data_IF_145022351106
#
_entry.id   IF_145022351106
#
_cell.length_a   1.000
_cell.length_b   1.000
_cell.length_c   1.000
_cell.angle_alpha   90.00
_cell.angle_beta   90.00
_cell.angle_gamma   90.00
#
_symmetry.space_group_name_H-M   'P 1'
#
loop_
_entity.id
_entity.type
_entity.pdbx_description
1 polymer ?
#
# COMPACT_ATOMS: atom_id res chain seq x y z
N UNK A 1 6.66 -0.42 17.08
CA UNK A 1 6.35 0.78 17.37
C UNK A 1 4.42 0.94 17.55
N UNK A 2 4.84 1.63 18.62
CA UNK A 2 3.20 1.52 18.93
C UNK A 2 2.49 2.23 18.01
N UNK A 3 0.74 2.28 17.91
CA UNK A 3 0.10 2.61 17.43
C UNK A 3 -0.04 4.00 17.19
N UNK A 4 0.47 4.67 18.33
CA UNK A 4 0.14 6.42 18.38
C UNK A 4 1.55 6.96 17.60
N UNK A 5 2.77 6.48 17.79
CA UNK A 5 3.50 6.66 17.27
C UNK A 5 3.12 6.41 15.43
N UNK A 6 3.03 5.87 15.32
CA UNK A 6 2.38 5.01 13.29
C UNK A 6 1.71 6.23 13.02
N UNK A 7 0.55 6.50 13.67
CA UNK A 7 -0.73 7.57 13.43
C UNK A 7 0.62 8.89 13.54
N UNK A 8 1.11 9.58 14.58
CA UNK A 8 2.38 10.48 14.68
C UNK A 8 2.87 11.02 13.36
N UNK A 9 3.54 9.71 13.12
CA UNK A 9 4.64 9.40 11.62
C UNK A 9 3.75 9.84 10.03
N UNK A 10 2.92 9.02 10.45
CA UNK A 10 1.53 9.74 9.09
C UNK A 10 1.53 10.58 8.99
N UNK A 11 0.51 11.85 10.14
CA UNK A 11 0.11 12.76 9.94
C UNK A 11 1.70 13.50 9.38
N UNK A 12 2.31 13.58 10.57
CA UNK A 12 3.87 14.26 9.81
C UNK A 12 4.25 14.04 8.43
N UNK A 13 4.19 12.90 8.04
CA UNK A 13 4.72 12.72 6.31
C UNK A 13 3.51 13.75 5.79
N UNK A 14 1.68 13.23 5.71
CA UNK A 14 1.53 14.28 5.09
C UNK A 14 1.55 15.44 4.84
N UNK A 15 1.59 16.20 6.19
CA UNK A 15 2.16 17.79 6.46
C UNK A 15 3.22 18.19 5.73
N UNK A 16 4.63 16.85 5.15
CA UNK A 16 5.66 17.67 4.96
C UNK A 16 5.17 17.37 3.42
N UNK A 17 4.51 16.65 3.01
CA UNK A 17 4.01 16.71 1.19
C UNK A 17 3.48 17.57 1.00
N UNK A 18 2.00 18.47 2.25
CA UNK A 18 1.43 19.31 1.91
C UNK A 18 2.34 20.41 1.96
N UNK A 19 2.59 20.57 2.86
CA UNK A 19 4.11 21.84 2.50
C UNK A 19 4.85 22.18 1.51
N UNK A 20 5.53 20.87 1.03
CA UNK A 20 5.97 21.13 -0.55
C UNK A 20 5.17 21.14 -1.92
N UNK A 21 4.13 20.32 -1.43
CA UNK A 21 3.31 20.14 -2.34
C UNK A 21 2.80 22.51 -3.00
N UNK A 22 2.36 22.45 -1.61
CA UNK A 22 1.81 24.17 -1.92
C UNK A 22 3.16 25.17 -2.26
N UNK A 23 4.23 25.02 -1.56
CA UNK A 23 5.46 25.73 -1.73
C UNK A 23 5.38 24.97 -3.25
N UNK A 24 5.55 24.15 -4.16
CA UNK A 24 5.89 24.05 -5.60
C UNK A 24 4.94 24.83 -6.33
N UNK A 25 3.60 24.87 -5.94
CA UNK A 25 2.46 25.29 -6.79
C UNK A 25 2.35 27.00 -6.70
N UNK A 26 2.86 27.85 -5.08
CA UNK A 26 3.34 28.96 -5.27
C UNK A 26 4.52 29.20 -6.23
N UNK A 27 5.62 28.88 -6.25
CA UNK A 27 7.09 28.97 -7.01
C UNK A 27 6.13 28.75 -8.48
N UNK A 28 5.10 27.77 -8.96
CA UNK A 28 5.53 27.92 -10.07
C UNK A 28 4.11 29.08 -10.76
N UNK A 29 3.46 29.55 -9.65
CA UNK A 29 2.16 30.02 -10.05
C UNK A 29 3.34 31.88 -10.09
N UNK A 30 3.83 32.07 -9.27
CA UNK A 30 5.16 32.99 -9.42
C UNK A 30 5.76 33.05 -10.54
N UNK A 31 6.31 31.98 -11.60
CA UNK A 31 7.09 32.11 -12.30
C UNK A 31 6.25 31.71 -13.42
N UNK A 32 4.57 32.00 -13.51
CA UNK A 32 3.83 31.88 -14.76
C UNK A 32 4.19 30.89 -15.35
N UNK A 33 4.47 29.76 -15.02
CA UNK A 33 4.61 28.16 -15.73
C UNK A 33 3.76 27.25 -15.51
N UNK A 34 2.40 28.26 -15.89
CA UNK A 34 1.45 27.07 -16.37
C UNK A 34 1.18 26.04 -17.33
N UNK A 35 2.02 26.39 -18.10
CA UNK A 35 1.62 25.68 -19.60
C UNK A 35 1.44 24.25 -19.86
N UNK A 36 1.77 23.42 -18.46
CA UNK A 36 1.97 22.09 -18.58
C UNK A 36 1.21 21.74 -17.12
N UNK A 37 -0.23 21.55 -16.40
CA UNK A 37 -0.97 21.52 -15.07
C UNK A 37 -1.05 20.30 -14.78
N UNK A 38 -0.87 18.96 -15.81
CA UNK A 38 -1.35 17.60 -15.71
C UNK A 38 -0.28 17.23 -14.35
N UNK A 39 0.81 17.25 -14.49
CA UNK A 39 1.64 17.10 -13.28
C UNK A 39 1.36 17.68 -11.81
N UNK A 40 0.72 18.83 -11.45
CA UNK A 40 0.66 19.25 -10.35
C UNK A 40 -0.45 19.21 -10.11
N UNK A 41 -1.58 18.75 -10.78
CA UNK A 41 -2.55 18.04 -10.84
C UNK A 41 -2.82 16.53 -10.07
N UNK A 42 -2.31 15.75 -11.30
CA UNK A 42 -2.11 14.38 -10.37
C UNK A 42 -1.44 14.31 -9.10
N UNK A 43 -0.39 15.14 -8.82
CA UNK A 43 0.11 15.17 -7.43
C UNK A 43 -1.29 15.76 -5.74
N UNK A 44 -1.52 17.02 -6.59
CA UNK A 44 -2.41 17.26 -5.55
C UNK A 44 -3.67 16.42 -5.25
N UNK A 45 -4.16 15.76 -6.70
CA UNK A 45 -4.84 14.71 -6.40
C UNK A 45 -4.69 13.59 -5.44
N UNK A 46 -3.37 13.25 -6.22
CA UNK A 46 -3.00 12.16 -4.54
C UNK A 46 -2.95 12.18 -3.44
N UNK A 47 -2.37 13.55 -2.94
CA UNK A 47 -2.42 13.70 -2.33
C UNK A 47 -3.80 14.22 -0.96
N UNK A 48 -4.62 14.51 -2.13
CA UNK A 48 -6.14 14.67 -1.73
C UNK A 48 -6.70 12.91 -1.38
N UNK A 49 -6.10 11.92 -1.89
CA UNK A 49 -6.51 10.50 -1.57
C UNK A 49 -5.94 10.23 -0.13
N UNK A 50 -4.63 10.12 -0.34
CA UNK A 50 -3.74 10.02 1.21
C UNK A 50 -4.35 10.73 2.85
N UNK A 51 -5.12 12.00 2.16
CA UNK A 51 -5.62 12.75 4.00
C UNK A 51 -6.92 11.84 3.86
N UNK A 52 -7.84 10.98 3.23
CA UNK A 52 -8.44 10.20 4.19
C UNK A 52 -8.37 9.30 4.18
N UNK A 53 -7.30 8.22 4.20
CA UNK A 53 -6.56 6.96 4.53
C UNK A 53 -5.89 7.60 6.05
N UNK A 54 -5.26 8.67 6.09
CA UNK A 54 -4.38 8.84 7.52
C UNK A 54 -5.90 9.38 8.45
N UNK A 55 -6.43 10.15 7.76
CA UNK A 55 -7.96 10.57 8.64
C UNK A 55 -8.94 9.31 9.18
N UNK A 56 -8.80 8.22 8.23
CA UNK A 56 -9.74 7.01 8.43
C UNK A 56 -9.29 6.12 9.43
N UNK A 57 -7.46 6.22 9.30
CA UNK A 57 -6.49 5.36 10.66
C UNK A 57 -6.39 5.94 11.94
N UNK A 58 -6.82 7.03 11.66
CA UNK A 58 -7.05 8.25 12.74
C UNK A 58 -8.14 7.49 13.55
N UNK A 59 -9.68 7.83 13.03
CA UNK A 59 -10.77 7.03 13.26
C UNK A 59 -11.03 6.05 14.36
N UNK A 60 -10.35 4.81 13.39
CA UNK A 60 -10.30 3.72 14.16
C UNK A 60 -9.24 3.40 15.02
N UNK A 61 -8.21 4.56 15.22
CA UNK A 61 -7.67 4.44 16.42
C UNK A 61 -8.86 4.97 17.94
N UNK A 62 -9.22 5.97 17.45
CA UNK A 62 -10.44 6.61 18.11
C UNK A 62 -11.81 6.02 18.75
N UNK A 63 -11.94 5.27 18.37
CA UNK A 63 -12.71 3.81 18.57
C UNK A 63 -12.27 2.59 19.23
N UNK A 64 -10.85 2.76 19.32
CA UNK A 64 -10.15 1.41 20.34
C UNK A 64 -9.79 0.54 19.60
N UNK A 65 -10.18 0.40 18.37
CA UNK A 65 -9.74 -0.81 17.07
C UNK A 65 -8.11 -0.59 16.84
N UNK A 66 -7.50 -1.55 17.74
CA UNK A 66 -6.16 -1.40 17.66
C UNK A 66 -5.35 -2.75 16.75
N UNK A 67 -4.16 -2.02 16.48
CA UNK A 67 -3.86 -3.88 14.74
C UNK A 67 -4.21 -5.30 15.85
N UNK A 68 -4.08 -5.35 17.32
CA UNK A 68 -4.22 -6.89 17.78
C UNK A 68 -6.01 -7.03 18.18
N UNK A 69 -7.12 -6.01 18.35
CA UNK A 69 -7.98 -5.81 18.81
C UNK A 69 -9.10 -5.58 17.89
N UNK A 70 -8.90 -5.64 16.18
CA UNK A 70 -9.61 -5.26 15.62
C UNK A 70 -11.27 -6.18 15.33
N UNK A 71 -12.05 -5.66 16.15
CA UNK A 71 -13.04 -6.51 15.85
C UNK A 71 -14.02 -6.64 14.14
N UNK A 72 -14.14 -7.59 13.49
CA UNK A 72 -14.32 -7.54 12.32
C UNK A 72 -16.22 -6.78 12.47
N UNK A 73 -16.41 -5.88 12.08
CA UNK A 73 -17.83 -5.22 11.96
C UNK A 73 -17.75 -4.86 10.39
N UNK A 74 -19.02 -5.10 10.20
CA UNK A 74 -19.34 -5.18 8.28
C UNK A 74 -18.94 -3.07 7.43
N UNK A 75 -18.99 -2.14 8.96
CA UNK A 75 -18.74 -0.98 8.55
C UNK A 75 -17.11 -0.87 8.23
N UNK A 76 -16.37 -1.59 9.37
CA UNK A 76 -14.77 -1.94 8.86
C UNK A 76 -14.28 -2.51 8.21
N UNK A 77 -15.40 -2.93 7.59
CA UNK A 77 -14.82 -3.84 6.32
C UNK A 77 -14.65 -3.31 5.14
N UNK A 78 -16.22 -2.85 4.93
CA UNK A 78 -16.12 -1.56 3.88
C UNK A 78 -15.24 -0.81 3.88
N UNK A 79 -14.57 -0.04 4.91
CA UNK A 79 -13.82 0.93 5.11
C UNK A 79 -12.27 0.17 4.47
N UNK A 80 -12.04 -1.13 4.85
CA UNK A 80 -11.14 -1.93 4.62
C UNK A 80 -10.58 -2.03 3.07
N UNK A 81 -11.77 -2.25 2.67
CA UNK A 81 -11.92 -2.45 1.43
C UNK A 81 -11.84 -1.27 0.35
N UNK A 82 -12.84 -0.08 0.96
CA UNK A 82 -12.13 1.63 0.36
C UNK A 82 -10.77 1.74 0.31
N UNK A 83 -10.35 1.84 1.59
CA UNK A 83 -9.07 2.00 1.82
C UNK A 83 -7.91 1.47 0.96
N UNK A 84 -8.19 0.41 0.58
CA UNK A 84 -7.11 -0.61 -0.51
C UNK A 84 -7.11 0.55 -1.57
N UNK A 85 -8.36 0.54 -2.14
CA UNK A 85 -8.74 0.92 -3.50
C UNK A 85 -8.29 2.68 -3.34
N UNK A 86 -8.63 3.54 -2.35
CA UNK A 86 -8.00 5.20 -2.55
C UNK A 86 -6.87 5.39 -2.29
N UNK A 87 -6.09 3.98 -1.56
CA UNK A 87 -4.56 4.36 -1.35
C UNK A 87 -3.79 3.35 -2.75
N UNK A 88 -4.26 2.53 -3.11
CA UNK A 88 -3.44 2.02 -4.71
C UNK A 88 -4.06 3.44 -5.57
N UNK A 89 -5.02 3.78 -5.80
CA UNK A 89 -4.82 4.90 -6.84
C UNK A 89 -4.15 6.44 -6.28
N UNK A 90 -4.26 6.50 -5.21
CA UNK A 90 -3.38 7.48 -4.56
C UNK A 90 -1.83 7.37 -4.85
N UNK A 91 -1.26 6.23 -4.72
CA UNK A 91 -0.02 5.63 -5.41
C UNK A 91 0.41 6.05 -6.93
N UNK A 92 -0.59 5.02 -7.73
CA UNK A 92 -0.18 5.57 -9.26
C UNK A 92 -0.61 7.38 -9.78
N UNK A 93 -1.33 7.89 -8.77
CA UNK A 93 -1.38 9.36 -9.31
C UNK A 93 -0.35 10.34 -9.01
N UNK A 94 0.59 9.29 -8.00
CA UNK A 94 1.67 9.96 -7.34
C UNK A 94 2.90 10.13 -8.74
N UNK A 95 2.71 8.52 -9.07
CA UNK A 95 3.19 8.43 -10.33
C UNK A 95 2.98 9.09 -11.68
N UNK A 96 2.02 9.15 -11.99
CA UNK A 96 1.75 9.96 -13.18
C UNK A 96 1.83 11.29 -12.69
N UNK A 97 1.40 11.90 -11.81
CA UNK A 97 2.63 13.43 -11.71
C UNK A 97 4.07 13.21 -11.70
N UNK A 98 4.64 12.79 -11.79
CA UNK A 98 5.87 12.52 -11.91
C UNK A 98 6.36 11.94 -13.88
N UNK A 99 5.70 10.86 -13.99
CA UNK A 99 5.53 10.74 -15.58
C UNK A 99 5.07 11.95 -16.30
N UNK A 100 3.99 12.87 -16.38
CA UNK A 100 3.65 13.84 -16.66
C UNK A 100 4.61 14.97 -16.47
N UNK A 101 5.48 15.48 -15.34
CA UNK A 101 6.49 15.60 -15.15
C UNK A 101 7.95 15.57 -16.53
N UNK A 102 8.22 13.93 -16.14
CA UNK A 102 9.28 13.34 -17.69
C UNK A 102 8.62 14.01 -19.05
N UNK A 103 7.09 13.89 -19.12
CA UNK A 103 6.49 14.27 -20.59
C UNK A 103 7.16 15.65 -20.92
N UNK A 104 7.06 16.51 -20.05
CA UNK A 104 7.63 17.69 -20.62
C UNK A 104 8.68 18.42 -20.49
N UNK A 105 9.89 17.55 -19.40
CA UNK A 105 11.48 17.02 -19.44
C UNK A 105 12.05 16.99 -20.84
N UNK A 106 11.50 15.86 -21.38
CA UNK A 106 11.53 15.24 -22.86
C UNK A 106 11.48 16.07 -24.14
N UNK A 107 12.41 16.75 -24.64
CA UNK A 107 11.92 17.35 -25.85
C UNK A 107 11.22 16.25 -26.89
N UNK A 108 10.41 16.74 -28.03
CA UNK A 108 9.74 15.99 -28.95
C UNK A 108 10.58 15.09 -29.95
N UNK A 109 12.20 16.54 -30.37
CA UNK A 109 13.29 15.76 -31.16
C UNK A 109 14.11 14.49 -30.76
N UNK A 110 14.04 13.55 -29.23
CA UNK A 110 14.38 12.80 -29.11
C UNK A 110 13.84 11.53 -28.90
N UNK A 111 13.58 10.50 -30.07
CA UNK A 111 12.39 9.44 -30.12
C UNK A 111 12.59 8.71 -29.25
N UNK A 112 13.77 8.01 -28.89
CA UNK A 112 14.36 6.98 -28.17
C UNK A 112 13.76 7.19 -26.71
N UNK A 113 13.89 8.03 -25.76
CA UNK A 113 13.45 8.14 -24.41
C UNK A 113 12.08 8.38 -24.90
N UNK A 114 11.05 9.30 -25.52
CA UNK A 114 10.24 9.43 -25.82
C UNK A 114 9.31 7.88 -25.70
N UNK A 115 9.71 6.90 -26.68
CA UNK A 115 9.28 5.64 -26.66
C UNK A 115 9.63 4.79 -25.36
N UNK A 116 10.51 4.72 -24.79
CA UNK A 116 10.81 4.19 -23.19
C UNK A 116 9.14 5.19 -22.18
N UNK A 117 9.35 6.72 -22.08
CA UNK A 117 8.83 7.31 -21.54
C UNK A 117 7.20 6.69 -21.60
N UNK A 118 6.88 6.13 -23.13
CA UNK A 118 5.50 5.78 -23.49
C UNK A 118 5.07 3.82 -22.87
N UNK A 119 6.10 3.90 -23.36
CA UNK A 119 6.28 2.47 -22.46
C UNK A 119 5.81 2.21 -21.21
N UNK A 120 6.67 3.13 -20.19
CA UNK A 120 5.94 2.98 -18.62
C UNK A 120 5.77 3.60 -18.37
N UNK A 121 4.56 4.72 -19.16
CA UNK A 121 3.01 5.42 -19.25
C UNK A 121 2.23 4.12 -19.45
N UNK A 122 2.27 3.45 -20.35
CA UNK A 122 1.62 2.23 -20.46
C UNK A 122 1.19 1.27 -19.75
N UNK A 123 2.64 0.65 -19.22
CA UNK A 123 2.65 -0.22 -17.83
C UNK A 123 2.01 0.26 -17.05
N UNK A 124 1.95 1.58 -16.72
CA UNK A 124 1.52 1.96 -15.04
C UNK A 124 0.10 2.44 -15.37
N UNK A 125 -0.33 2.37 -16.47
CA UNK A 125 -1.67 2.33 -16.50
C UNK A 125 -2.42 1.24 -16.95
N UNK A 126 -1.34 0.23 -17.21
CA UNK A 126 -2.01 -1.42 -17.13
C UNK A 126 -2.28 -1.43 -15.40
N UNK A 127 -1.22 -1.42 -14.91
CA UNK A 127 -0.89 -2.06 -13.58
C UNK A 127 -1.57 -1.02 -12.60
N UNK A 128 -2.45 -0.19 -13.31
CA UNK A 128 -3.34 0.40 -12.14
C UNK A 128 -5.18 -0.10 -12.66
N UNK A 129 -5.08 -0.63 -14.01
CA UNK A 129 -6.10 -1.23 -13.86
C UNK A 129 -6.19 -2.39 -13.57
N UNK A 130 -4.87 -3.35 -13.66
CA UNK A 130 -5.06 -4.52 -13.49
C UNK A 130 -5.12 -4.64 -11.86
N UNK A 131 -4.89 -4.11 -10.81
CA UNK A 131 -4.73 -3.82 -9.47
C UNK A 131 -6.50 -3.03 -9.20
N UNK A 132 -6.61 -2.52 -9.75
CA UNK A 132 -8.15 -1.91 -9.14
C UNK A 132 -9.21 -3.10 -9.81
N UNK A 133 -9.02 -3.84 -11.16
CA UNK A 133 -9.85 -5.09 -11.49
C UNK A 133 -9.37 -6.46 -10.43
N UNK A 134 -8.39 -6.34 -10.20
CA UNK A 134 -8.18 -7.40 -9.09
C UNK A 134 -8.77 -6.99 -7.29
N UNK A 135 -8.68 -6.32 -7.05
CA UNK A 135 -9.20 -5.23 -5.88
C UNK A 135 -10.93 -5.20 -5.65
N UNK A 136 -11.27 -4.86 -6.67
CA UNK A 136 -12.81 -4.86 -7.19
C UNK A 136 -13.35 -6.35 -7.31
N UNK A 137 -12.35 -7.23 -7.94
CA UNK A 137 -13.50 -8.17 -8.17
C UNK A 137 -12.57 -9.46 -8.24
N UNK A 138 -12.41 -9.79 -7.31
CA UNK A 138 -11.39 -10.98 -6.55
C UNK A 138 -12.40 -12.19 -6.50
N UNK A 139 -13.41 -11.74 -5.49
CA UNK A 139 -14.24 -12.44 -5.31
C UNK A 139 -15.54 -12.61 -6.13
N UNK A 140 -15.59 -12.27 -7.44
CA UNK A 140 -15.78 -12.53 -8.29
C UNK A 140 -16.90 -11.48 -8.76
N UNK A 141 -18.25 -10.76 -9.55
CA UNK A 141 -18.83 -10.18 -10.23
C UNK A 141 -19.64 -9.85 -8.80
N UNK A 142 -20.04 -10.33 -7.63
CA UNK A 142 -20.80 -9.45 -7.01
C UNK A 142 -19.88 -9.03 -5.76
N UNK A 143 -19.27 -7.63 -6.04
CA UNK A 143 -18.49 -6.92 -5.30
C UNK A 143 -18.64 -6.66 -3.89
N UNK A 144 -20.01 -7.28 -3.39
CA UNK A 144 -20.16 -6.62 -1.96
C UNK A 144 -19.81 -8.00 -1.57
N UNK A 145 -19.18 -9.20 -1.66
CA UNK A 145 -18.55 -10.33 -1.24
C UNK A 145 -17.49 -9.74 -0.50
N UNK A 146 -16.54 -8.78 -0.88
CA UNK A 146 -15.43 -8.04 0.04
C UNK A 146 -15.70 -7.67 0.95
N UNK A 147 -16.73 -7.64 1.13
CA UNK A 147 -16.92 -6.84 2.96
C UNK A 147 -17.80 -8.14 3.64
N UNK A 148 -18.26 -8.90 3.17
CA UNK A 148 -19.25 -9.82 3.61
C UNK A 148 -18.95 -10.43 4.68
N UNK A 149 -19.97 -10.87 5.97
CA UNK A 149 -19.43 -11.83 7.22
C UNK A 149 -19.87 -12.70 7.00
N UNK A 150 -19.15 -13.81 8.25
CA UNK A 150 -18.97 -15.02 8.11
C UNK A 150 -18.50 -15.93 7.39
N UNK A 151 -18.86 -17.52 6.66
CA UNK A 151 -18.72 -18.60 5.93
C UNK A 151 -18.48 -18.42 4.57
N UNK A 152 -19.16 -17.18 4.07
CA UNK A 152 -18.49 -16.51 2.48
C UNK A 152 -17.90 -15.59 2.68
N UNK A 153 -17.28 -14.66 3.77
CA UNK A 153 -16.39 -13.43 3.59
C UNK A 153 -15.29 -14.05 2.73
N UNK A 154 -15.02 -13.24 1.50
CA UNK A 154 -13.64 -12.85 0.75
C UNK A 154 -13.47 -12.33 0.45
N UNK A 155 -12.07 -11.36 1.36
CA UNK A 155 -11.62 -10.20 0.96
C UNK A 155 -10.26 -10.39 0.31
N UNK A 156 -10.33 -9.57 -1.00
CA UNK A 156 -9.12 -9.13 -2.00
C UNK A 156 -7.87 -9.19 -0.66
N UNK A 157 -7.41 -7.94 -0.11
CA UNK A 157 -6.81 -7.92 0.82
C UNK A 157 -5.99 -9.11 1.73
N UNK A 158 -7.20 -9.83 2.47
CA UNK A 158 -6.66 -10.34 3.26
C UNK A 158 -6.29 -12.14 2.17
N UNK A 159 -6.73 -12.20 0.98
CA UNK A 159 -5.88 -13.33 -0.16
C UNK A 159 -4.57 -12.97 -0.14
N UNK A 160 -3.43 -14.26 0.03
CA UNK A 160 -2.01 -14.26 -0.02
C UNK A 160 -1.89 -13.92 -2.20
N UNK A 161 -2.88 -14.44 -2.88
CA UNK A 161 -2.23 -14.34 -4.32
C UNK A 161 -2.52 -13.32 -4.62
N UNK A 162 -3.89 -12.08 -4.01
CA UNK A 162 -3.99 -11.00 -4.30
C UNK A 162 -2.70 -10.53 -4.15
N UNK A 163 -2.15 -9.89 -2.94
CA UNK A 163 -1.00 -9.74 -2.22
C UNK A 163 0.56 -10.02 -3.48
N UNK A 164 0.99 -11.45 -3.73
CA UNK A 164 1.72 -12.11 -4.81
C UNK A 164 1.32 -11.09 -6.00
N UNK A 165 0.06 -10.93 -6.81
CA UNK A 165 0.83 -10.46 -7.90
C UNK A 165 0.53 -8.64 -7.88
N UNK A 166 -0.21 -7.59 -6.79
CA UNK A 166 -0.46 -6.61 -6.99
C UNK A 166 0.67 -6.22 -6.46
N UNK A 167 1.33 -6.64 -5.44
CA UNK A 167 2.60 -5.87 -4.81
C UNK A 167 4.04 -5.61 -5.59
N UNK A 168 3.72 -7.14 -6.20
CA UNK A 168 5.49 -7.06 -7.54
C UNK A 168 5.09 -6.03 -8.81
N UNK A 169 3.67 -6.28 -9.18
CA UNK A 169 3.16 -4.69 -10.12
C UNK A 169 3.42 -3.31 -9.42
N UNK A 170 3.40 -3.61 -8.53
CA UNK A 170 3.53 -1.89 -7.78
C UNK A 170 4.74 -1.44 -7.62
N UNK A 171 5.90 -2.47 -7.03
CA UNK A 171 7.13 -2.58 -7.19
C UNK A 171 7.73 -2.35 -8.69
N UNK A 172 7.42 -3.14 -9.32
CA UNK A 172 8.15 -2.64 -10.84
C UNK A 172 7.45 -1.71 -11.35
N UNK A 173 6.33 -1.11 -11.34
CA UNK A 173 6.01 0.34 -11.73
C UNK A 173 7.10 1.50 -10.85
N UNK A 174 7.48 1.39 -9.89
CA UNK A 174 8.04 1.67 -9.55
C UNK A 174 10.41 2.27 -9.73
N UNK A 175 10.32 1.07 -9.97
CA UNK A 175 11.51 0.62 -10.62
C UNK A 175 11.38 1.17 -12.03
N UNK A 176 10.38 1.04 -12.92
CA UNK A 176 10.52 1.64 -14.31
C UNK A 176 10.33 3.34 -14.22
N UNK A 177 9.78 3.61 -13.28
CA UNK A 177 9.41 5.21 -13.24
C UNK A 177 10.92 5.56 -12.91
N UNK A 178 11.73 5.07 -11.36
CA UNK A 178 13.08 5.39 -11.29
C UNK A 178 13.74 5.35 -12.07
N UNK A 179 14.06 4.09 -13.59
CA UNK A 179 15.27 3.94 -14.60
C UNK A 179 15.02 4.84 -15.03
N UNK A 180 13.87 5.68 -15.72
CA UNK A 180 13.87 6.69 -16.61
C UNK A 180 14.87 7.36 -16.97
N UNK A 181 15.69 8.55 -15.38
CA UNK A 181 15.91 9.42 -15.75
C UNK A 181 17.27 8.95 -15.99
N UNK A 182 17.91 7.70 -15.86
CA UNK A 182 19.20 6.89 -15.89
C UNK A 182 19.48 6.65 -17.46
N UNK A 183 18.66 6.79 -18.41
CA UNK A 183 18.25 6.24 -19.66
C UNK A 183 19.25 7.60 -20.58
N UNK A 184 19.13 9.07 -20.11
CA UNK A 184 19.55 10.48 -20.02
C UNK A 184 20.84 10.62 -19.76
N UNK A 185 21.00 10.47 -18.13
CA UNK A 185 22.03 10.73 -17.51
C UNK A 185 23.43 10.43 -18.44
N UNK A 186 23.27 9.32 -18.66
CA UNK A 186 24.20 8.47 -19.23
C UNK A 186 24.60 9.28 -20.63
N UNK A 187 23.69 10.67 -21.47
CA UNK A 187 24.06 10.88 -22.47
C UNK A 187 24.36 12.23 -21.95
N UNK A 188 24.51 13.41 -21.01
CA UNK A 188 24.34 14.23 -20.75
C UNK A 188 25.44 14.65 -19.37
N UNK A 189 26.80 13.92 -20.16
CA UNK A 189 28.35 14.17 -18.97
C UNK A 189 28.82 15.76 -19.12
N UNK A 190 27.58 16.52 -19.12
CA UNK A 190 28.09 17.92 -19.00
C UNK A 190 26.94 18.89 -18.26
N UNK A 191 26.77 18.31 -17.07
CA UNK A 191 26.06 18.92 -15.75
C UNK A 191 26.65 19.65 -14.99
N UNK A 192 26.50 20.57 -14.17
CA UNK A 192 26.62 21.53 -13.62
C UNK A 192 26.47 20.63 -11.98
N UNK A 193 27.55 20.80 -11.13
CA UNK A 193 28.00 20.75 -9.56
C UNK A 193 26.18 20.41 -9.66
N UNK A 194 25.92 21.98 -9.52
CA UNK A 194 24.43 22.07 -8.76
C UNK A 194 23.52 20.93 -9.36
N UNK A 195 22.98 21.00 -10.67
CA UNK A 195 22.17 20.23 -11.13
C UNK A 195 22.59 18.53 -10.91
N UNK A 196 23.63 18.76 -10.85
CA UNK A 196 23.99 16.68 -10.23
C UNK A 196 23.65 16.55 -8.47
N UNK A 197 24.05 17.42 -7.67
CA UNK A 197 23.21 17.43 -6.58
C UNK A 197 22.05 17.60 -6.33
N UNK A 198 20.85 18.01 -6.97
CA UNK A 198 19.54 18.10 -7.23
C UNK A 198 18.94 16.55 -7.63
N UNK A 199 19.50 16.13 -8.54
CA UNK A 199 19.73 14.72 -8.82
C UNK A 199 20.20 13.59 -8.33
N UNK A 200 21.27 13.73 -7.59
CA UNK A 200 21.49 12.72 -6.68
C UNK A 200 20.44 12.86 -5.44
N UNK A 201 19.96 13.82 -5.43
CA UNK A 201 18.77 13.50 -3.68
C UNK A 201 17.41 13.03 -4.60
N UNK A 202 17.21 13.48 -6.00
CA UNK A 202 16.13 12.58 -6.36
C UNK A 202 15.97 10.97 -6.33
N UNK A 203 17.66 10.93 -7.05
CA UNK A 203 17.66 9.54 -7.08
C UNK A 203 17.87 8.54 -5.32
N UNK A 204 18.11 9.51 -4.33
CA UNK A 204 18.45 8.66 -2.91
C UNK A 204 16.68 8.58 -2.47
N UNK A 205 15.93 9.37 -2.65
CA UNK A 205 14.58 9.47 -2.34
C UNK A 205 14.04 8.43 -3.02
N UNK A 206 14.31 8.37 -4.58
CA UNK A 206 13.52 7.27 -4.89
C UNK A 206 13.66 5.17 -4.97
N UNK A 207 15.37 5.60 -4.52
CA UNK A 207 15.63 4.24 -3.54
C UNK A 207 15.25 3.84 -2.66
N UNK A 208 14.68 4.96 -1.65
CA UNK A 208 13.91 5.38 -0.32
C UNK A 208 13.01 4.10 -1.06
N UNK A 209 11.83 5.09 -1.62
CA UNK A 209 10.33 4.76 -2.06
C UNK A 209 10.52 3.12 -2.19
N UNK A 210 11.69 2.56 -3.40
CA UNK A 210 11.75 1.51 -3.78
C UNK A 210 11.82 0.60 -2.63
N UNK A 211 12.55 0.85 -1.98
CA UNK A 211 13.30 0.09 -0.38
C UNK A 211 11.60 0.21 0.50
N UNK A 212 10.93 1.45 0.81
CA UNK A 212 9.91 1.22 1.47
C UNK A 212 8.92 0.32 0.73
N UNK A 213 8.51 0.58 -0.56
CA UNK A 213 7.84 -0.71 -1.26
C UNK A 213 8.48 -2.38 -1.15
N UNK A 214 9.72 -2.41 -0.57
CA UNK A 214 9.83 -4.10 -0.68
C UNK A 214 10.17 -4.11 0.40
N UNK A 215 9.95 -3.10 1.39
CA UNK A 215 9.62 -3.83 2.80
C UNK A 215 8.34 -3.85 3.46
N UNK A 216 7.18 -3.37 2.57
CA UNK A 216 5.70 -3.64 2.63
C UNK A 216 5.52 -4.92 2.25
N UNK A 217 6.10 -5.34 1.16
CA UNK A 217 6.40 -6.30 0.39
C UNK A 217 6.31 -7.53 1.25
N UNK A 218 8.00 -7.34 1.95
CA UNK A 218 8.25 -8.44 2.95
C UNK A 218 7.40 -8.38 4.07
N UNK A 219 7.12 -7.63 4.54
CA UNK A 219 6.38 -7.65 6.15
C UNK A 219 4.95 -8.12 5.70
N UNK A 220 4.30 -7.59 4.66
CA UNK A 220 2.49 -8.59 4.15
C UNK A 220 2.67 -9.96 4.07
N UNK A 221 3.77 -10.27 3.15
CA UNK A 221 4.27 -11.65 2.79
C UNK A 221 4.42 -12.57 4.21
N UNK A 222 5.66 -11.82 5.02
CA UNK A 222 5.97 -12.80 5.99
C UNK A 222 4.41 -12.45 7.35
N UNK A 223 3.89 -11.43 7.70
CA UNK A 223 2.45 -11.90 8.18
C UNK A 223 1.64 -12.90 7.70
N UNK A 224 1.19 -13.26 6.11
CA UNK A 224 0.13 -14.01 5.75
C UNK A 224 0.91 -15.42 5.64
N UNK A 225 2.05 -16.10 5.72
CA UNK A 225 2.97 -16.86 6.00
C UNK A 225 2.44 -17.27 7.06
N UNK A 226 2.97 -16.38 8.14
CA UNK A 226 2.57 -17.02 9.53
C UNK A 226 1.06 -17.53 10.09
N UNK A 227 0.19 -16.80 9.37
CA UNK A 227 -1.59 -16.90 9.47
C UNK A 227 -1.85 -17.91 8.94
N UNK A 228 -1.32 -18.69 7.53
CA UNK A 228 -0.87 -19.72 7.04
C UNK A 228 -0.46 -21.22 7.62
N UNK A 229 0.61 -21.22 8.60
CA UNK A 229 1.26 -21.70 9.30
C UNK A 229 0.74 -21.83 10.38
N UNK A 230 -0.37 -21.08 11.10
CA UNK A 230 -1.05 -20.74 12.15
C UNK A 230 -2.35 -21.59 11.87
N UNK A 231 -3.06 -21.79 10.98
CA UNK A 231 -4.89 -22.23 10.73
C UNK A 231 -4.11 -23.53 10.18
N UNK A 232 -3.02 -23.86 9.25
CA UNK A 232 -2.72 -25.88 8.75
C UNK A 232 -2.05 -26.64 10.50
N UNK A 233 -1.42 -25.75 10.88
CA UNK A 233 -1.61 -26.41 12.84
C UNK A 233 -2.68 -26.78 13.64
N UNK A 234 -3.54 -25.57 13.13
CA UNK A 234 -4.81 -25.83 14.13
C UNK A 234 -4.36 -24.97 15.36
N UNK A 235 -3.60 -23.73 15.49
CA UNK A 235 -3.03 -23.29 16.59
C UNK A 235 -3.70 -21.95 16.55
N UNK A 236 -4.42 -21.83 17.72
CA UNK A 236 -5.45 -20.55 18.16
C UNK A 236 -4.12 -19.10 18.53
N UNK A 237 -4.30 -18.11 17.71
CA UNK A 237 -3.33 -17.05 18.05
C UNK A 237 -4.14 -16.10 19.37
N UNK A 238 -3.78 -16.54 20.24
CA UNK A 238 -4.17 -15.84 21.52
C UNK A 238 -2.91 -14.79 21.87
N UNK A 239 -2.75 -13.72 21.61
CA UNK A 239 -1.88 -12.69 22.04
C UNK A 239 -2.02 -12.34 23.49
N UNK A 240 -1.57 -12.21 24.45
CA UNK A 240 -1.53 -12.06 25.65
C UNK A 240 -0.47 -10.31 25.57
N UNK A 241 -0.99 -9.41 26.48
CA UNK A 241 -0.05 -7.88 26.47
C UNK A 241 1.66 -8.15 26.81
N UNK A 242 2.79 -8.90 26.45
CA UNK A 242 3.73 -9.39 27.23
C UNK A 242 5.15 -9.53 26.52
N UNK A 243 4.42 -8.86 24.90
CA UNK A 243 5.39 -9.66 23.80
C UNK A 243 5.96 -10.80 23.68
N UNK A 244 5.11 -11.94 24.12
CA UNK A 244 5.65 -13.29 24.44
C UNK A 244 4.34 -14.28 23.71
N UNK A 245 4.63 -14.74 22.53
CA UNK A 245 3.70 -15.43 21.74
C UNK A 245 3.83 -17.08 22.26
N UNK A 246 2.98 -17.38 23.06
CA UNK A 246 2.33 -18.64 23.43
C UNK A 246 1.84 -19.59 22.84
N UNK A 247 2.27 -20.29 22.07
CA UNK A 247 1.51 -21.22 21.14
C UNK A 247 0.80 -22.32 22.25
N UNK A 248 -1.04 -22.10 22.01
CA UNK A 248 -1.19 -23.07 22.71
C UNK A 248 -2.27 -24.60 21.84
N UNK A 249 -1.79 -25.48 21.70
CA UNK A 249 -1.79 -26.48 20.88
C UNK A 249 -3.65 -26.82 21.34
N UNK A 250 -4.60 -26.60 20.01
CA UNK A 250 -5.92 -27.39 20.38
C UNK A 250 -6.20 -29.12 20.88
N UNK A 251 -4.87 -28.96 20.79
CA UNK A 251 -5.34 -30.88 21.05
C UNK A 251 -5.32 -30.99 22.44
N UNK A 252 -5.26 -30.24 23.32
CA UNK A 252 -5.75 -30.42 24.57
C UNK A 252 -7.14 -30.61 24.92
N UNK A 253 -8.25 -29.33 23.77
CA UNK A 253 -9.25 -28.70 24.17
C UNK A 253 -10.46 -30.71 23.68
N UNK A 254 -10.19 -30.83 23.25
CA UNK A 254 -11.14 -32.33 22.54
C UNK A 254 -10.50 -33.56 23.77
N UNK A 255 -9.51 -33.52 24.48
CA UNK A 255 -9.58 -34.39 25.38
C UNK A 255 -10.42 -34.24 26.40
N UNK A 256 -10.32 -32.88 27.24
CA UNK A 256 -10.98 -32.09 27.88
C UNK A 256 -12.29 -32.34 28.25
N UNK A 257 -13.01 -32.26 26.99
CA UNK A 257 -14.79 -32.79 26.62
C UNK A 257 -15.13 -34.32 26.21
N UNK A 258 -14.07 -34.78 25.94
CA UNK A 258 -13.94 -36.59 25.67
C UNK A 258 -13.91 -37.15 27.11
N UNK A 259 -13.15 -36.68 28.13
CA UNK A 259 -13.36 -37.07 29.49
C UNK A 259 -14.20 -36.73 30.23
N UNK A 260 -14.83 -35.66 30.20
CA UNK A 260 -15.88 -35.41 30.78
C UNK A 260 -16.91 -35.94 30.49
N UNK A 261 -17.41 -36.19 29.24
CA UNK A 261 -18.45 -36.98 28.87
C UNK A 261 -18.59 -38.53 28.94
N UNK A 262 -17.42 -38.83 29.21
CA UNK A 262 -17.50 -40.37 29.64
C UNK A 262 -17.39 -40.36 30.74
N UNK A 263 -17.50 -39.18 31.73
CA UNK A 263 -17.70 -39.50 33.36
C UNK A 263 -19.13 -39.01 33.72
N UNK A 264 -19.59 -38.28 32.64
CA UNK A 264 -21.46 -38.72 33.16
C UNK A 264 -22.32 -39.53 32.60
N UNK A 265 -21.61 -40.39 32.09
CA UNK A 265 -22.56 -41.79 31.66
C UNK A 265 -22.03 -42.88 32.72
N UNK A 266 -20.86 -42.86 33.44
CA UNK A 266 -21.17 -44.39 34.09
C UNK A 266 -21.58 -43.74 35.55
N UNK A 267 -22.52 -42.65 35.78
CA UNK A 267 -22.94 -42.28 36.78
C UNK A 267 -24.81 -42.52 36.47
N UNK A 268 -25.02 -42.95 35.32
CA UNK A 268 -26.74 -42.73 35.02
C UNK A 268 -26.57 -44.89 34.73
N UNK A 269 -26.31 -45.48 35.48
CA UNK A 269 -26.33 -46.96 35.50
C UNK A 269 -26.54 -47.37 36.90
#
# INVERSE_FOLDING_TARGET
MNFEQYIAVEWLLVAICVIITTARLVVRSWKGIWRYWLSDLFLVLSLLFFIPIVAGDTYIFSIGQTFDTVEYTEPLAIWWFASTLIFDLGFYLARFSLLAFYYQLFPVSEVKPRILLWVVVAFNIGGLLATGFIDTFWCGANVSLNWASGDTACAASDDPVTAYIVWPLNVASEVFVFLLPFSILQRLNKLNKKEKTSLICIFLLGCATIAASVARFTLGVTNLFTLEACTSHGLRRDCHSDHSCRFTSLATSSQHYAQTTQRRFRRAK
#
